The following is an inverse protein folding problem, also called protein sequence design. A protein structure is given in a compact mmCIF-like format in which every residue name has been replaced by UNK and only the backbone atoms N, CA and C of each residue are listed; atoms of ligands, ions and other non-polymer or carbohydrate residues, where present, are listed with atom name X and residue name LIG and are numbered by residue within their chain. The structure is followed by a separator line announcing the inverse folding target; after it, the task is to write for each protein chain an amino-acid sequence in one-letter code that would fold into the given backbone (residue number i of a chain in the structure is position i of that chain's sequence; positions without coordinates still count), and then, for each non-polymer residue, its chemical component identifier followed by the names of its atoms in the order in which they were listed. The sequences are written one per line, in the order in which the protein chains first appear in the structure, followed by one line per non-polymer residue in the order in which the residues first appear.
data_IF_547340068126
#
_entry.id   IF_547340068126
#
_cell.length_a   1.000
_cell.length_b   1.000
_cell.length_c   1.000
_cell.angle_alpha   90.00
_cell.angle_beta   90.00
_cell.angle_gamma   90.00
#
_symmetry.space_group_name_H-M   'P 1'
#
loop_
_entity.id
_entity.type
_entity.pdbx_description
1 polymer ?
#
# COMPACT_ATOMS: atom_id res chain seq x y z
N UNK A 1 -10.52 9.39 -12.15
CA UNK A 1 -10.87 9.77 -10.61
C UNK A 1 -9.60 11.00 -10.36
N UNK A 2 -9.41 11.90 -9.17
CA UNK A 2 -8.36 12.64 -8.40
C UNK A 2 -8.06 11.73 -7.24
N UNK A 3 -6.71 11.25 -7.05
CA UNK A 3 -6.02 10.59 -6.01
C UNK A 3 -6.05 11.49 -5.11
N UNK A 4 -6.32 11.56 -3.99
CA UNK A 4 -5.90 12.30 -2.36
C UNK A 4 -4.76 11.43 -1.77
N UNK A 5 -4.58 10.43 -2.05
CA UNK A 5 -3.50 9.33 -1.47
C UNK A 5 -1.62 10.05 -1.36
N UNK A 6 -1.17 10.06 -0.58
CA UNK A 6 0.10 10.34 -0.41
C UNK A 6 1.27 9.56 -0.15
N UNK A 7 1.28 8.41 -0.77
CA UNK A 7 2.04 7.18 -0.63
C UNK A 7 3.49 7.37 -0.94
N UNK A 8 3.54 8.09 -1.81
CA UNK A 8 4.72 8.68 -3.43
C UNK A 8 4.58 9.56 -3.57
N UNK A 9 6.04 10.88 -4.04
CA UNK A 9 6.08 11.31 -4.82
C UNK A 9 5.40 11.16 -5.94
N UNK A 10 4.37 12.58 -6.09
CA UNK A 10 3.61 12.51 -7.46
C UNK A 10 2.06 11.78 -7.55
N UNK A 11 1.88 11.20 -6.41
CA UNK A 11 0.36 10.19 -6.35
C UNK A 11 -0.51 11.48 -5.72
N UNK A 12 -0.27 12.13 -5.14
CA UNK A 12 -1.59 13.34 -4.75
C UNK A 12 -2.23 14.58 -5.78
N UNK A 13 -3.27 14.39 -5.99
CA UNK A 13 -3.81 15.15 -7.09
C UNK A 13 -3.42 14.43 -8.72
N UNK A 14 -2.96 13.56 -8.36
CA UNK A 14 -3.00 12.38 -10.45
C UNK A 14 -4.25 12.11 -10.43
N UNK A 15 -4.09 12.41 -12.19
CA UNK A 15 -5.35 11.66 -12.34
C UNK A 15 -5.67 9.93 -12.82
N UNK A 16 -6.19 9.15 -11.86
CA UNK A 16 -6.15 7.72 -12.19
C UNK A 16 -7.68 7.18 -12.75
N UNK A 17 -7.29 6.42 -13.47
CA UNK A 17 -8.73 5.28 -13.95
C UNK A 17 -8.61 3.95 -13.00
N UNK A 18 -10.35 3.68 -12.76
CA UNK A 18 -10.17 2.18 -11.69
C UNK A 18 -9.96 1.29 -12.60
N UNK A 19 -9.00 0.25 -12.25
CA UNK A 19 -9.34 -0.80 -13.23
C UNK A 19 -9.25 -2.09 -12.79
N UNK A 20 -9.80 -1.91 -11.39
CA UNK A 20 -10.48 -2.86 -10.62
C UNK A 20 -11.10 -2.71 -9.13
N UNK A 21 -11.83 -2.87 -8.64
CA UNK A 21 -12.60 -2.92 -7.27
C UNK A 21 -13.19 -4.26 -6.35
N UNK A 22 -12.24 -4.42 -5.33
CA UNK A 22 -12.76 -5.32 -4.57
C UNK A 22 -13.18 -5.16 -3.35
N UNK A 23 -13.98 -5.95 -2.59
CA UNK A 23 -14.58 -6.07 -0.81
C UNK A 23 -13.76 -6.92 0.14
N UNK A 24 -12.32 -6.39 0.16
CA UNK A 24 -11.92 -6.74 1.10
C UNK A 24 -11.20 -5.94 2.37
N UNK A 25 -10.25 -7.18 3.30
CA UNK A 25 -10.01 -6.45 4.04
C UNK A 25 -8.52 -5.74 3.73
N UNK A 26 -7.70 -4.34 4.63
CA UNK A 26 -6.64 -3.94 3.93
C UNK A 26 -5.82 -3.77 5.47
N UNK A 27 -4.85 -4.16 5.47
CA UNK A 27 -3.59 -3.57 6.50
C UNK A 27 -3.01 -2.77 6.16
N UNK A 28 -2.25 -2.35 7.29
CA UNK A 28 -1.16 -1.38 7.35
C UNK A 28 0.00 -2.37 8.22
N UNK A 29 1.12 -2.63 7.75
CA UNK A 29 2.11 -3.19 8.19
C UNK A 29 3.47 -2.21 8.96
N UNK A 30 4.38 -2.64 10.03
CA UNK A 30 5.53 -2.65 9.61
C UNK A 30 6.57 -3.52 9.22
N UNK A 31 7.33 -3.35 8.92
CA UNK A 31 8.26 -4.35 7.66
C UNK A 31 9.72 -3.93 7.91
N UNK A 32 10.56 -5.12 7.88
CA UNK A 32 12.11 -4.73 7.88
C UNK A 32 12.59 -5.51 6.17
N UNK A 33 13.15 -4.68 5.63
CA UNK A 33 13.43 -4.88 4.10
C UNK A 33 14.36 -5.96 3.91
N UNK A 34 14.46 -6.57 3.08
CA UNK A 34 15.27 -8.19 2.44
C UNK A 34 16.34 -7.85 2.10
N UNK A 35 16.17 -6.52 1.66
CA UNK A 35 17.80 -5.80 1.13
C UNK A 35 18.52 -5.33 1.76
N UNK A 36 18.06 -5.53 3.34
CA UNK A 36 18.93 -4.64 4.30
C UNK A 36 18.53 -3.50 5.00
N UNK A 37 17.36 -2.79 4.13
CA UNK A 37 17.44 -1.34 4.76
C UNK A 37 16.50 -1.46 5.99
N UNK A 38 16.29 0.36 5.74
CA UNK A 38 15.77 0.70 7.28
C UNK A 38 14.17 -0.01 7.57
N UNK A 39 13.88 -0.15 8.81
CA UNK A 39 12.58 -1.07 9.07
C UNK A 39 11.60 0.55 8.39
N UNK A 40 10.28 -0.30 7.43
CA UNK A 40 9.61 0.75 7.33
C UNK A 40 8.24 0.65 8.12
N UNK A 41 7.67 1.54 8.43
CA UNK A 41 6.54 1.88 9.57
C UNK A 41 5.27 2.30 8.82
N UNK A 42 4.66 1.76 9.17
CA UNK A 42 3.03 2.18 8.86
C UNK A 42 2.46 2.06 7.37
N UNK A 43 3.48 0.88 6.49
CA UNK A 43 3.17 0.77 5.32
C UNK A 43 1.83 0.30 5.08
N UNK A 44 1.67 1.46 3.85
CA UNK A 44 0.01 1.39 3.29
C UNK A 44 0.27 0.65 1.65
N UNK A 45 -0.65 -0.43 1.00
CA UNK A 45 -1.51 -1.21 1.93
C UNK A 45 -1.21 -2.83 1.40
N UNK A 46 -1.20 -3.61 1.90
CA UNK A 46 -1.67 -5.22 1.92
C UNK A 46 -2.66 -5.49 2.00
N UNK A 47 -3.09 -6.48 1.30
CA UNK A 47 -5.05 -7.32 1.22
C UNK A 47 -4.75 -8.71 1.94
N UNK A 48 -5.33 -9.55 2.46
CA UNK A 48 -4.75 -10.44 3.22
C UNK A 48 -4.37 -11.77 2.40
N UNK A 49 -4.61 -11.50 1.05
CA UNK A 49 -3.76 -12.36 -0.23
C UNK A 49 -2.92 -12.71 -0.20
N UNK A 50 -2.41 -11.24 0.04
CA UNK A 50 -0.80 -10.96 -0.07
C UNK A 50 0.16 -11.02 1.52
N UNK A 51 -0.86 -11.71 2.26
CA UNK A 51 0.18 -12.03 3.83
C UNK A 51 0.00 -13.56 3.97
N UNK A 52 0.70 -14.16 4.94
CA UNK A 52 0.70 -15.20 5.35
C UNK A 52 0.81 -15.47 6.59
N UNK A 53 0.48 -16.45 7.42
CA UNK A 53 0.12 -16.80 8.69
C UNK A 53 1.98 -16.36 9.19
N UNK A 54 2.10 -16.27 10.51
CA UNK A 54 3.74 -16.92 10.75
C UNK A 54 4.17 -17.97 11.11
#
# INVERSE_FOLDING_TARGET
MTLEAKHMEGMEGATATIEDAATTTVYMVDYKPTDGGEVVRNHKWLTEEELAPK
#
